data_IF_812197408084
#
_entry.id   IF_812197408084
#
_cell.length_a   1.000
_cell.length_b   1.000
_cell.length_c   1.000
_cell.angle_alpha   90.00
_cell.angle_beta   90.00
_cell.angle_gamma   90.00
#
_symmetry.space_group_name_H-M   'P 1'
#
loop_
_entity.id
_entity.type
_entity.pdbx_description
1 polymer ?
#
# COMPACT_ATOMS: atom_id res chain seq x y z
N UNK A 1 4.25 -2.75 5.86
CA UNK A 1 3.31 -2.48 4.81
C UNK A 1 3.24 -3.68 3.85
N UNK A 2 2.31 -3.75 3.07
CA UNK A 2 2.17 -5.02 2.24
C UNK A 2 1.78 -4.48 0.84
N UNK A 3 2.96 -5.25 -0.19
CA UNK A 3 3.06 -5.06 -1.17
C UNK A 3 2.73 -6.08 -2.27
N UNK A 4 2.12 -6.19 -3.36
CA UNK A 4 2.21 -7.05 -4.61
C UNK A 4 1.33 -6.14 -5.19
N UNK A 5 1.57 -6.45 -6.96
CA UNK A 5 1.25 -5.80 -7.75
C UNK A 5 0.95 -6.79 -8.64
N UNK A 6 1.04 -7.66 -8.87
CA UNK A 6 0.14 -9.19 -9.26
C UNK A 6 -0.90 -8.94 -9.41
N UNK A 7 -1.90 -9.37 -10.30
CA UNK A 7 -3.31 -9.71 -10.41
C UNK A 7 -4.07 -10.48 -9.78
N UNK A 8 -3.15 -11.54 -8.91
CA UNK A 8 -3.72 -12.45 -8.12
C UNK A 8 -3.35 -11.80 -6.55
N UNK A 9 -2.45 -10.91 -6.44
CA UNK A 9 -2.58 -10.64 -4.94
C UNK A 9 -2.95 -9.34 -4.69
N UNK A 10 -3.05 -8.40 -5.89
CA UNK A 10 -3.49 -7.23 -5.90
C UNK A 10 -4.68 -6.86 -4.66
N UNK A 11 -6.14 -7.96 -5.21
CA UNK A 11 -7.19 -7.18 -4.21
C UNK A 11 -6.40 -7.88 -2.95
N UNK A 12 -5.79 -9.09 -2.63
CA UNK A 12 -5.64 -9.74 -0.78
C UNK A 12 -4.91 -8.78 -0.49
N UNK A 13 -3.81 -8.10 -1.10
CA UNK A 13 -3.05 -7.29 -0.09
C UNK A 13 -3.89 -5.91 0.44
N UNK A 14 -4.31 -5.65 -0.24
CA UNK A 14 -5.25 -4.48 -0.03
C UNK A 14 -6.33 -5.08 0.75
N UNK A 15 -7.12 -5.86 0.71
CA UNK A 15 -8.19 -6.04 2.02
C UNK A 15 -7.53 -6.78 3.12
N UNK A 16 -6.29 -7.36 3.35
CA UNK A 16 -5.56 -7.98 4.41
C UNK A 16 -4.97 -6.52 4.85
N UNK A 17 -4.66 -5.41 4.53
CA UNK A 17 -3.58 -4.53 4.94
C UNK A 17 -4.89 -3.33 5.75
N UNK A 18 -5.69 -3.39 5.09
CA UNK A 18 -7.13 -1.92 5.30
C UNK A 18 -7.78 -2.91 7.09
N UNK A 19 -8.41 -3.91 6.29
CA UNK A 19 -8.68 -5.01 7.71
C UNK A 19 -7.60 -4.93 8.91
N UNK A 20 -6.04 -4.93 9.44
CA UNK A 20 -5.10 -5.08 10.41
C UNK A 20 -4.85 -3.74 9.93
N UNK A 21 -5.44 -2.72 9.51
CA UNK A 21 -4.88 -1.31 9.55
C UNK A 21 -3.43 -0.74 9.32
N UNK A 22 -3.23 -1.54 8.31
CA UNK A 22 -1.84 -1.22 8.02
C UNK A 22 -2.29 -0.35 6.45
N UNK A 23 -0.87 -0.08 5.88
CA UNK A 23 -0.82 0.36 4.24
C UNK A 23 -0.42 -0.55 3.49
N UNK A 24 -0.75 0.03 2.40
CA UNK A 24 -0.65 -1.22 0.85
C UNK A 24 -0.06 -0.66 -0.20
N UNK A 25 0.34 -1.49 -1.07
CA UNK A 25 0.47 -1.11 -2.55
C UNK A 25 0.16 -2.28 -3.39
N UNK A 26 -1.05 -2.20 -4.11
CA UNK A 26 -1.82 -3.30 -4.88
C UNK A 26 -0.91 -3.11 -5.99
N UNK A 27 -0.52 -1.97 -6.64
CA UNK A 27 -0.67 -1.42 -7.74
C UNK A 27 0.18 -1.16 -8.93
N UNK A 28 1.36 -0.44 -8.41
CA UNK A 28 2.17 0.26 -8.96
C UNK A 28 3.74 0.20 -8.36
N UNK A 29 4.10 -0.49 -7.71
CA UNK A 29 5.55 0.41 -6.90
C UNK A 29 5.85 1.70 -7.40
N UNK A 30 6.24 2.87 -7.43
CA UNK A 30 6.50 3.93 -7.55
C UNK A 30 8.60 4.10 -7.62
N UNK A 31 9.05 4.15 -7.45
CA UNK A 31 10.09 4.34 -7.43
C UNK A 31 10.71 5.07 -6.73
N UNK A 32 11.25 5.24 -5.47
CA UNK A 32 11.57 6.12 -4.60
C UNK A 32 10.72 6.41 -3.68
N UNK A 33 9.73 4.97 -3.43
CA UNK A 33 8.78 5.04 -2.62
C UNK A 33 9.17 5.09 -0.91
N UNK A 34 10.30 4.39 -0.50
CA UNK A 34 10.79 4.49 0.25
C UNK A 34 11.81 5.16 0.66
N UNK A 35 12.34 5.17 -0.41
CA UNK A 35 14.32 5.98 -0.16
C UNK A 35 13.98 7.89 -0.46
N UNK A 36 12.46 8.06 -1.08
CA UNK A 36 12.28 9.42 -1.19
C UNK A 36 10.71 10.10 -0.85
N UNK A 37 10.54 9.20 0.18
CA UNK A 37 9.16 9.47 0.90
C UNK A 37 8.55 10.73 1.14
N UNK A 38 9.58 11.82 0.93
CA UNK A 38 9.31 13.39 0.80
C UNK A 38 8.51 13.56 -0.62
N UNK A 39 9.08 13.19 -1.56
CA UNK A 39 8.66 13.44 -2.96
C UNK A 39 7.24 12.72 -3.25
N UNK A 40 7.10 11.88 -2.65
CA UNK A 40 6.08 10.72 -2.70
C UNK A 40 4.39 11.90 -1.73
N UNK A 41 5.22 12.08 -0.74
CA UNK A 41 4.08 13.00 -0.37
C UNK A 41 3.96 14.38 -0.58
N UNK A 42 4.66 14.56 -1.83
CA UNK A 42 4.38 15.95 -2.70
C UNK A 42 3.41 15.42 -3.67
N UNK A 43 3.47 14.52 -3.89
CA UNK A 43 2.82 13.52 -4.94
C UNK A 43 1.28 13.26 -4.27
N UNK A 44 0.75 12.92 -2.85
CA UNK A 44 -0.58 12.71 -2.19
C UNK A 44 -0.78 14.58 -1.93
N UNK A 45 -0.03 15.58 -1.22
CA UNK A 45 -0.45 16.76 -1.98
C UNK A 45 -1.36 17.13 -3.49
N UNK A 46 -0.54 17.09 -4.08
CA UNK A 46 -1.10 17.16 -5.07
C UNK A 46 -2.25 16.52 -5.91
N UNK A 47 -2.35 15.32 -5.66
CA UNK A 47 -4.01 14.44 -5.63
C UNK A 47 -4.81 15.19 -4.56
N UNK A 48 -4.76 15.49 -3.54
CA UNK A 48 -5.51 16.25 -2.28
C UNK A 48 -6.28 18.11 -2.83
N UNK A 49 -5.09 18.38 -3.77
CA UNK A 49 -5.49 19.84 -4.44
C UNK A 49 -6.21 19.90 -5.53
N UNK A 50 -5.99 18.44 -6.30
CA UNK A 50 -7.11 18.18 -7.42
C UNK A 50 -8.19 17.58 -7.23
N UNK A 51 -8.33 17.25 -6.11
CA UNK A 51 -9.57 16.33 -5.74
C UNK A 51 -10.16 17.81 -4.77
N UNK A 52 -9.90 18.66 -3.73
CA UNK A 52 -10.03 20.01 -3.54
C UNK A 52 -10.80 21.12 -5.13
N UNK A 53 -10.16 21.05 -5.65
CA UNK A 53 -9.99 21.71 -7.48
C UNK A 53 -11.82 21.09 -8.14
N UNK A 54 -11.68 20.12 -7.88
CA UNK A 54 -13.07 19.03 -8.66
C UNK A 54 -13.92 19.10 -7.68
N UNK A 55 -13.76 19.68 -6.60
CA UNK A 55 -15.11 19.34 -5.67
C UNK A 55 -15.54 20.88 -5.57
N UNK A 56 -14.73 22.04 -5.74
CA UNK A 56 -14.93 23.29 -5.77
C UNK A 56 -15.42 23.88 -7.26
N UNK A 57 -16.08 23.15 -7.85
CA UNK A 57 -16.77 23.28 -9.31
C UNK A 57 -15.43 23.22 -10.50
N UNK A 58 -13.71 23.36 -10.17
CA UNK A 58 -13.60 23.36 -10.98
C UNK A 58 -13.39 24.92 -12.23
N UNK A 59 -13.80 26.04 -11.04
CA UNK A 59 -13.96 27.37 -11.74
C UNK A 59 -12.64 27.74 -12.60
N UNK A 60 -13.00 28.36 -13.97
CA UNK A 60 -11.82 29.24 -14.97
C UNK A 60 -11.26 27.48 -15.76
N UNK A 61 -11.72 26.63 -15.48
CA UNK A 61 -11.26 25.80 -16.38
C UNK A 61 -11.74 25.07 -17.50
N UNK A 62 -11.62 24.95 -18.63
CA UNK A 62 -12.14 23.82 -19.97
C UNK A 62 -12.37 22.91 -19.89
N UNK A 63 -13.65 22.80 -20.15
CA UNK A 63 -13.94 20.81 -20.51
C UNK A 63 -12.87 19.98 -20.56
N UNK A 64 -12.15 20.08 -21.43
CA UNK A 64 -10.46 19.44 -21.81
C UNK A 64 -9.72 19.63 -20.48
N UNK A 65 -9.46 20.72 -19.68
CA UNK A 65 -8.94 21.01 -18.77
C UNK A 65 -9.19 20.02 -17.73
N UNK A 66 -10.78 20.22 -17.34
CA UNK A 66 -10.97 19.22 -16.34
C UNK A 66 -10.90 17.69 -16.76
N UNK A 67 -11.28 16.96 -17.61
CA UNK A 67 -11.55 15.73 -18.05
C UNK A 67 -9.48 15.15 -17.86
N UNK A 68 -8.96 16.23 -18.39
CA UNK A 68 -7.17 15.66 -18.05
C UNK A 68 -6.99 15.62 -16.32
N UNK A 69 -7.50 16.37 -15.84
CA UNK A 69 -7.25 16.66 -14.31
C UNK A 69 -8.24 15.18 -13.60
N UNK A 70 -9.62 15.07 -13.77
CA UNK A 70 -10.22 13.57 -13.49
C UNK A 70 -8.99 12.51 -13.93
N UNK A 71 -9.04 12.62 -15.00
CA UNK A 71 -7.65 11.01 -15.61
C UNK A 71 -6.35 11.31 -14.68
N UNK A 72 -5.85 12.29 -14.41
CA UNK A 72 -4.58 12.69 -13.29
C UNK A 72 -5.00 12.21 -11.79
N UNK A 73 -6.22 12.40 -11.77
CA UNK A 73 -6.68 12.06 -10.12
C UNK A 73 -7.03 10.78 -9.95
N UNK A 74 -7.37 10.01 -10.99
CA UNK A 74 -7.70 8.30 -10.62
C UNK A 74 -6.61 7.63 -11.05
N UNK A 75 -5.69 8.01 -11.96
CA UNK A 75 -4.49 7.23 -11.68
C UNK A 75 -3.66 7.62 -10.66
N UNK A 76 -3.40 8.97 -10.01
CA UNK A 76 -2.92 8.99 -8.75
C UNK A 76 -3.28 8.29 -7.70
N UNK A 77 -4.85 7.87 -7.02
CA UNK A 77 -5.34 7.75 -6.24
C UNK A 77 -5.19 6.14 -6.92
N UNK A 78 -5.32 5.79 -7.93
CA UNK A 78 -5.41 4.11 -8.01
C UNK A 78 -3.97 3.87 -7.34
N UNK A 79 -3.02 4.85 -7.47
CA UNK A 79 -1.28 3.91 -7.41
C UNK A 79 -1.17 4.52 -5.70
N UNK A 80 -1.56 5.52 -5.15
CA UNK A 80 -1.41 6.49 -3.64
C UNK A 80 -2.49 5.92 -2.98
N UNK A 81 -3.33 5.21 -3.18
CA UNK A 81 -4.52 5.08 -2.21
C UNK A 81 -3.94 4.59 -0.77
N UNK A 82 -3.70 3.35 -0.65
CA UNK A 82 -2.79 2.35 0.24
C UNK A 82 -1.64 3.55 1.26
N UNK A 83 -1.22 4.23 0.52
CA UNK A 83 -0.18 4.77 1.37
C UNK A 83 -0.36 6.28 1.62
N UNK A 84 -1.73 6.98 1.33
CA UNK A 84 -1.99 8.14 1.36
C UNK A 84 -2.12 8.10 2.87
N UNK A 85 -2.44 7.53 3.70
CA UNK A 85 -2.46 7.88 5.29
C UNK A 85 -0.65 7.88 5.57
N UNK A 86 0.22 7.59 4.92
CA UNK A 86 1.70 7.05 5.32
C UNK A 86 2.91 8.67 5.94
N UNK A 87 2.62 8.34 7.23
CA UNK A 87 3.86 9.54 7.54
C UNK A 87 4.84 9.57 8.42
N UNK A 88 5.64 8.04 7.99
CA UNK A 88 6.55 7.22 8.53
C UNK A 88 7.10 6.43 7.56
N UNK A 89 8.07 5.71 7.11
CA UNK A 89 8.67 4.39 6.87
C UNK A 89 7.99 3.40 7.83
N UNK A 90 7.75 2.40 7.12
CA UNK A 90 7.49 1.42 7.48
C UNK A 90 8.63 0.60 8.75
N UNK A 91 8.41 -0.27 9.28
CA UNK A 91 8.90 -1.15 10.39
C UNK A 91 9.13 -2.38 9.15
N UNK A 92 8.54 -2.85 8.72
CA UNK A 92 8.58 -4.40 7.66
C UNK A 92 7.74 -4.09 7.20
N UNK A 93 8.44 -4.98 5.85
CA UNK A 93 7.56 -4.76 4.70
C UNK A 93 7.44 -6.14 4.40
N UNK A 94 6.04 -6.29 3.70
CA UNK A 94 5.54 -7.88 2.99
C UNK A 94 5.09 -7.86 1.59
N UNK A 95 5.84 -8.88 1.22
CA UNK A 95 6.50 -9.16 -0.65
C UNK A 95 5.48 -9.86 -1.22
N UNK A 96 4.86 -9.92 -2.20
CA UNK A 96 4.42 -11.40 -2.79
C UNK A 96 5.11 -10.63 -4.19
N UNK A 97 5.91 -12.20 -4.68
CA UNK A 97 6.59 -12.26 -5.88
C UNK A 97 7.90 -11.03 -5.52
N UNK A 98 9.30 -10.98 -4.74
CA UNK A 98 10.11 -10.21 -4.86
C UNK A 98 11.03 -10.40 -6.35
N UNK A 99 10.36 -10.93 -7.33
CA UNK A 99 11.00 -10.68 -8.95
C UNK A 99 10.36 -9.72 -9.49
N UNK A 100 9.08 -9.63 -9.35
CA UNK A 100 8.10 -8.59 -9.85
C UNK A 100 8.39 -6.95 -9.06
N UNK A 101 8.41 -7.40 -7.50
CA UNK A 101 8.96 -6.28 -6.98
C UNK A 101 9.85 -5.92 -6.76
N UNK A 102 11.07 -5.71 -7.36
CA UNK A 102 12.29 -6.00 -7.18
C UNK A 102 13.05 -4.67 -6.62
N UNK A 103 12.58 -3.29 -7.23
CA UNK A 103 12.46 -2.42 -6.63
C UNK A 103 11.65 -2.05 -4.98
N UNK A 104 10.83 -2.35 -4.59
CA UNK A 104 10.76 -2.48 -3.47
C UNK A 104 11.67 -3.10 -2.56
N UNK A 105 12.37 -4.61 -2.89
CA UNK A 105 13.24 -5.24 -2.23
C UNK A 105 14.65 -4.34 -2.36
N UNK A 106 14.57 -3.68 -3.36
CA UNK A 106 16.34 -2.81 -3.59
C UNK A 106 16.00 -1.57 -2.15
N UNK A 107 14.59 -0.71 -2.16
CA UNK A 107 14.46 -0.06 -1.63
C UNK A 107 14.90 -0.08 -0.20
N UNK A 108 14.04 -1.16 0.23
CA UNK A 108 13.79 -1.91 1.62
C UNK A 108 15.08 -2.11 2.19
N UNK A 109 16.27 -2.70 1.07
CA UNK A 109 17.83 -2.87 2.13
C UNK A 109 18.48 -1.89 2.52
N UNK A 110 18.14 -1.28 0.98
CA UNK A 110 18.78 0.13 1.54
C UNK A 110 18.80 1.31 3.09
N UNK A 111 17.49 1.00 3.15
CA UNK A 111 17.16 1.84 4.54
C UNK A 111 17.30 0.55 5.35
N UNK A 112 17.55 -0.86 5.56
CA UNK A 112 17.38 -1.94 6.04
C UNK A 112 16.15 -2.20 7.00
N UNK A 113 15.11 -1.93 5.94
CA UNK A 113 13.92 -2.10 6.49
C UNK A 113 13.62 -3.87 6.07
N UNK A 114 13.73 -4.61 7.36
CA UNK A 114 13.20 -6.15 7.17
C UNK A 114 12.12 -6.47 5.97
N UNK A 115 12.63 -7.58 5.18
CA UNK A 115 11.64 -7.77 3.97
C UNK A 115 10.89 -8.92 4.12
N UNK A 116 9.63 -9.57 4.71
CA UNK A 116 8.96 -10.80 4.51
C UNK A 116 8.81 -10.69 2.90
N UNK A 117 8.99 -12.10 2.43
CA UNK A 117 8.40 -11.91 0.85
C UNK A 117 7.76 -13.57 0.77
N UNK A 118 6.95 -13.89 -0.32
CA UNK A 118 6.70 -15.04 -1.00
C UNK A 118 7.07 -15.41 -1.76
N UNK A 119 8.07 -16.28 -1.78
CA UNK A 119 9.20 -16.25 -3.03
C UNK A 119 8.95 -17.80 -3.98
N UNK A 120 8.39 -17.77 -5.28
CA UNK A 120 8.37 -18.99 -5.94
C UNK A 120 9.57 -19.48 -6.59
N UNK A 121 9.69 -20.62 -7.26
CA UNK A 121 11.18 -21.78 -7.64
C UNK A 121 11.62 -20.40 -8.63
N UNK A 122 11.48 -19.41 -8.97
CA UNK A 122 11.81 -18.86 -9.81
C UNK A 122 12.57 -17.33 -9.01
N UNK A 123 12.69 -17.36 -7.97
CA UNK A 123 13.07 -16.11 -6.99
C UNK A 123 14.36 -16.68 -6.40
N UNK A 124 15.51 -15.50 -6.23
CA UNK A 124 16.23 -15.70 -5.00
C UNK A 124 15.77 -15.09 -4.17
N UNK A 125 16.26 -16.40 -2.97
CA UNK A 125 16.18 -16.33 -1.71
C UNK A 125 16.78 -15.67 -0.85
N UNK A 126 18.16 -15.09 -1.08
CA UNK A 126 19.37 -14.59 -0.64
C UNK A 126 19.14 -12.71 -1.14
N UNK A 127 17.64 -12.61 -1.70
CA UNK A 127 17.35 -11.06 -1.59
C UNK A 127 16.50 -10.58 -0.64
N UNK A 128 16.12 -11.51 0.46
CA UNK A 128 15.10 -10.90 1.25
C UNK A 128 15.34 -11.98 2.68
N UNK A 129 14.61 -11.33 3.81
CA UNK A 129 15.50 -10.98 5.27
C UNK A 129 14.52 -12.28 5.93
N UNK A 130 13.52 -12.67 5.34
CA UNK A 130 12.51 -13.95 5.89
C UNK A 130 11.63 -14.32 4.21
N UNK A 131 12.05 -15.77 4.48
CA UNK A 131 11.44 -16.07 2.91
C UNK A 131 10.78 -17.13 2.89
N UNK A 132 8.79 -16.80 2.06
CA UNK A 132 7.93 -17.63 2.48
C UNK A 132 8.20 -18.65 1.36
N UNK A 133 8.42 -20.07 0.88
CA UNK A 133 8.61 -20.50 -0.42
C UNK A 133 7.09 -20.87 -0.22
N UNK A 134 6.33 -20.41 -1.12
CA UNK A 134 4.62 -20.74 -2.35
C UNK A 134 4.68 -20.29 -3.10
N UNK A 135 3.51 -20.76 -3.91
CA UNK A 135 3.27 -20.73 -5.14
C UNK A 135 2.61 -19.35 -5.11
N UNK A 136 3.24 -17.81 -5.59
CA UNK A 136 3.24 -16.89 -5.76
C UNK A 136 1.86 -16.33 -6.76
N UNK A 137 1.74 -16.99 -8.19
CA UNK A 137 0.78 -16.89 -9.27
C UNK A 137 -0.88 -17.47 -8.54
N UNK A 138 -0.76 -18.25 -7.71
CA UNK A 138 -1.88 -19.04 -6.58
C UNK A 138 -2.44 -17.78 -5.99
N UNK A 139 -3.83 -17.80 -6.60
CA UNK A 139 -4.91 -16.90 -5.81
C UNK A 139 -4.85 -17.22 -4.02
N UNK A 140 -5.33 -18.27 -4.00
CA UNK A 140 -5.54 -19.35 -2.64
C UNK A 140 -4.59 -19.61 -1.80
N UNK A 141 -3.17 -19.77 -2.83
CA UNK A 141 -1.70 -19.54 -1.65
C UNK A 141 -1.67 -18.27 -1.26
N UNK A 142 -1.73 -17.56 -1.74
CA UNK A 142 -1.66 -16.06 -1.64
C UNK A 142 -2.42 -15.61 -0.17
N UNK A 143 -3.80 -16.11 -0.73
CA UNK A 143 -4.81 -15.52 0.13
C UNK A 143 -4.84 -15.98 1.83
N UNK A 144 -4.10 -17.41 1.84
CA UNK A 144 -3.82 -18.24 3.05
C UNK A 144 -2.64 -17.71 4.13
N UNK A 145 -1.80 -17.55 2.86
CA UNK A 145 -0.53 -16.78 3.72
C UNK A 145 -0.81 -15.43 4.31
N UNK A 146 -1.36 -14.70 3.44
CA UNK A 146 -1.16 -13.26 3.71
C UNK A 146 -2.85 -12.59 4.90
N UNK A 147 -3.87 -13.72 4.65
CA UNK A 147 -4.84 -13.89 6.30
C UNK A 147 -3.80 -14.47 7.87
N UNK A 148 -2.81 -15.27 7.00
CA UNK A 148 -2.10 -16.23 8.23
C UNK A 148 -1.64 -14.85 9.34
N UNK A 149 -0.56 -14.31 8.36
CA UNK A 149 -0.13 -12.86 8.36
C UNK A 149 -0.75 -11.68 8.93
N UNK A 150 -1.99 -11.54 8.19
CA UNK A 150 -3.01 -10.35 8.88
C UNK A 150 -3.25 -10.96 10.24
N UNK A 151 -3.61 -11.84 10.50
CA UNK A 151 -4.32 -12.43 12.28
C UNK A 151 -3.16 -12.31 13.04
N UNK A 152 -2.32 -12.21 12.91
CA UNK A 152 -0.88 -12.41 13.32
C UNK A 152 -0.82 -11.01 13.99
N UNK A 153 -0.98 -10.23 12.97
CA UNK A 153 -0.98 -8.63 13.45
C UNK A 153 -1.87 -8.42 13.87
N UNK A 154 -3.23 -8.28 13.51
CA UNK A 154 -4.69 -8.36 14.68
C UNK A 154 -4.33 -8.92 15.83
N UNK A 155 -3.69 -10.20 16.64
CA UNK A 155 -4.26 -10.76 17.51
C UNK A 155 -2.94 -9.52 17.90
N UNK A 156 -2.00 -9.50 17.83
CA UNK A 156 -0.72 -9.00 18.75
C UNK A 156 -1.03 -7.18 18.83
N UNK A 157 -1.61 -6.64 18.00
CA UNK A 157 -1.98 -5.33 18.37
C UNK A 157 -3.20 -5.51 19.56
N UNK A 158 -3.89 -6.49 19.57
CA UNK A 158 -5.22 -6.48 20.34
C UNK A 158 -4.74 -6.73 21.75
N UNK A 159 -3.41 -7.67 22.17
CA UNK A 159 -3.13 -8.24 23.26
C UNK A 159 -1.45 -6.98 23.65
N UNK A 160 -1.02 -6.19 23.01
CA UNK A 160 -0.20 -4.78 23.41
C UNK A 160 -1.32 -3.40 23.11
N UNK A 161 -3.24 -3.68 23.31
CA UNK A 161 -3.96 -2.72 23.29
C UNK A 161 -3.22 -1.31 22.21
N UNK A 162 -2.62 -2.07 21.28
CA UNK A 162 -3.03 -0.67 20.03
C UNK A 162 -3.67 -0.30 19.07
N UNK A 163 -3.98 0.44 18.81
CA UNK A 163 -5.71 0.83 17.94
C UNK A 163 -5.25 0.48 16.33
N UNK A 164 -6.33 -0.54 15.63
CA UNK A 164 -6.29 -0.86 14.16
C UNK A 164 -7.05 0.39 13.68
N UNK A 165 -6.12 1.30 13.17
CA UNK A 165 -6.53 2.44 12.43
C UNK A 165 -7.88 2.17 11.21
N UNK A 166 -8.32 1.20 11.06
CA UNK A 166 -9.54 1.40 10.71
C UNK A 166 -10.47 1.53 11.32
N UNK A 167 -10.13 1.24 12.86
CA UNK A 167 -11.79 1.69 13.64
C UNK A 167 -11.48 3.04 13.92
N UNK A 168 -10.35 3.61 14.38
CA UNK A 168 -10.26 4.69 14.49
C UNK A 168 -10.46 6.07 13.08
N UNK A 169 -10.48 5.57 11.74
CA UNK A 169 -11.10 6.03 10.54
C UNK A 169 -12.53 6.44 10.93
N UNK A 170 -13.59 5.47 10.92
CA UNK A 170 -14.90 5.00 11.03
C UNK A 170 -15.80 5.73 11.85
N UNK A 171 -14.14 6.07 13.28
CA UNK A 171 -14.58 6.91 14.54
C UNK A 171 -14.78 8.30 14.42
N UNK A 172 -13.69 8.75 13.73
CA UNK A 172 -13.56 9.94 13.29
C UNK A 172 -13.93 10.47 12.33
N UNK A 173 -14.39 9.41 11.70
CA UNK A 173 -15.62 10.04 10.32
C UNK A 173 -17.45 10.30 11.22
N UNK A 174 -17.56 9.40 12.17
CA UNK A 174 -18.62 9.35 13.01
C UNK A 174 -18.98 11.27 13.84
N UNK A 175 -17.70 11.06 14.48
CA UNK A 175 -17.44 12.14 15.69
C UNK A 175 -17.43 13.61 14.73
N UNK A 176 -17.34 13.82 13.70
CA UNK A 176 -17.53 14.69 12.38
C UNK A 176 -18.20 15.15 11.67
N UNK A 177 -19.86 14.10 11.97
CA UNK A 177 -20.97 14.03 11.63
C UNK A 177 -22.09 14.13 12.16
N UNK A 178 -21.54 14.01 13.93
CA UNK A 178 -22.44 14.71 15.27
C UNK A 178 -21.86 15.87 15.30
#
# INVERSE_FOLDING_TARGET
>A
LFVGTKKQAKMIVQDCAENCGEYHVGERWLGGMLTNLSTIRQSIKKLERIEKKLATGAEGLTKKEVSLMMKKQVKLDKNLCGIRAMRKTPGVIVIVDPVTEHLAVAEAKKLEIPVFAIIDTNGDPDAVDYVIPANDDSLKSNKLILQAIRDTIIQVKEENGLPLRAVDEEKAKKDKVG
#
